data_IF_938061108897
#
_entry.id   IF_938061108897
#
_cell.length_a   1.000
_cell.length_b   1.000
_cell.length_c   1.000
_cell.angle_alpha   90.00
_cell.angle_beta   90.00
_cell.angle_gamma   90.00
#
_symmetry.space_group_name_H-M   'P 1'
#
loop_
_entity.id
_entity.type
_entity.pdbx_description
1 polymer ?
#
# COMPACT_ATOMS: atom_id res chain seq x y z
N UNK A 1 -0.50 36.37 -16.65
CA UNK A 1 -0.11 35.23 -17.06
C UNK A 1 0.54 33.61 -16.28
N UNK A 2 -0.29 33.14 -15.08
CA UNK A 2 0.64 31.75 -14.42
C UNK A 2 1.60 31.17 -14.99
N UNK A 3 3.09 31.21 -14.88
CA UNK A 3 4.09 30.17 -14.69
C UNK A 3 3.22 29.22 -14.54
N UNK A 4 3.19 27.79 -15.06
CA UNK A 4 2.85 26.43 -14.79
C UNK A 4 4.22 25.76 -14.76
N UNK A 5 4.45 25.38 -13.56
CA UNK A 5 5.75 25.20 -12.67
C UNK A 5 5.85 23.88 -13.68
N UNK A 6 6.60 23.39 -14.57
CA UNK A 6 7.06 22.02 -15.41
C UNK A 6 7.69 20.92 -14.27
N UNK A 7 8.17 21.07 -13.17
CA UNK A 7 8.87 20.48 -12.57
C UNK A 7 7.87 19.47 -11.75
N UNK A 8 6.71 19.47 -12.04
CA UNK A 8 6.27 18.98 -10.86
C UNK A 8 5.84 17.41 -11.89
N UNK A 9 6.21 17.35 -13.12
CA UNK A 9 5.84 16.30 -14.01
C UNK A 9 7.15 15.51 -13.90
N UNK A 10 8.24 16.03 -13.64
CA UNK A 10 9.41 15.38 -13.64
C UNK A 10 9.44 14.49 -12.17
N UNK A 11 9.34 15.15 -11.18
CA UNK A 11 9.31 14.25 -9.77
C UNK A 11 7.98 12.83 -10.13
N UNK A 12 6.68 13.12 -10.40
CA UNK A 12 5.95 11.90 -10.61
C UNK A 12 6.52 10.80 -11.53
N UNK A 13 7.10 11.04 -12.74
CA UNK A 13 8.31 10.05 -13.62
C UNK A 13 9.32 9.20 -12.49
N UNK A 14 9.87 10.40 -12.09
CA UNK A 14 10.94 9.36 -11.05
C UNK A 14 10.64 8.49 -10.21
N UNK A 15 9.52 8.96 -9.27
CA UNK A 15 8.78 7.81 -8.10
C UNK A 15 8.21 6.77 -9.45
N UNK A 16 7.96 6.50 -10.32
CA UNK A 16 7.22 5.41 -10.56
C UNK A 16 8.14 4.81 -11.12
N UNK A 17 10.10 5.11 -11.11
CA UNK A 17 10.80 4.42 -11.99
C UNK A 17 11.26 3.44 -10.62
N UNK A 18 11.39 3.68 -9.36
CA UNK A 18 11.77 2.49 -8.30
C UNK A 18 11.22 1.03 -8.26
N UNK A 19 9.40 0.98 -8.31
CA UNK A 19 8.87 -0.05 -8.97
C UNK A 19 8.98 -0.90 -10.01
N UNK A 20 9.38 -0.03 -10.80
CA UNK A 20 9.43 -0.97 -12.47
C UNK A 20 11.09 -1.80 -12.28
N UNK A 21 11.71 -1.36 -11.39
CA UNK A 21 13.10 -2.17 -11.18
C UNK A 21 13.14 -3.07 -10.36
N UNK A 22 12.43 -2.62 -8.88
CA UNK A 22 11.55 -4.06 -7.92
C UNK A 22 11.04 -5.01 -8.85
N UNK A 23 9.90 -5.05 -9.55
CA UNK A 23 9.44 -5.32 -10.11
C UNK A 23 10.29 -6.68 -11.10
N UNK A 24 10.89 -6.08 -11.83
CA UNK A 24 11.77 -6.78 -12.94
C UNK A 24 13.14 -7.61 -12.25
N UNK A 25 13.19 -7.44 -11.03
CA UNK A 25 14.09 -8.32 -9.75
C UNK A 25 13.49 -9.21 -9.01
N UNK A 26 12.10 -9.21 -8.93
CA UNK A 26 11.28 -9.78 -7.97
C UNK A 26 11.46 -11.22 -8.23
N UNK A 27 11.61 -12.50 -7.64
CA UNK A 27 11.48 -13.95 -7.71
C UNK A 27 10.04 -13.96 -7.81
N UNK A 28 9.20 -13.55 -7.57
CA UNK A 28 7.04 -13.74 -7.45
C UNK A 28 7.12 -12.23 -7.49
N UNK A 29 6.31 -11.40 -8.52
CA UNK A 29 5.17 -10.69 -8.80
C UNK A 29 3.91 -11.21 -9.00
N UNK A 30 3.11 -10.58 -7.82
CA UNK A 30 1.67 -10.65 -7.87
C UNK A 30 0.79 -9.17 -8.28
N UNK A 31 0.17 -9.09 -8.88
CA UNK A 31 -1.48 -8.30 -8.96
C UNK A 31 -1.56 -8.77 -7.29
N UNK A 32 -2.00 -8.07 -7.16
CA UNK A 32 -2.79 -7.39 -5.33
C UNK A 32 -4.04 -6.81 -5.48
N UNK A 33 -4.74 -6.95 -4.74
CA UNK A 33 -6.34 -6.42 -4.72
C UNK A 33 -6.50 -6.73 -2.96
N UNK A 34 -6.44 -5.27 -2.18
CA UNK A 34 -7.11 -5.67 -0.88
C UNK A 34 -8.09 -4.97 -0.19
N UNK A 35 -8.22 -5.24 0.74
CA UNK A 35 -9.27 -4.60 1.38
C UNK A 35 -9.50 -4.16 2.88
N UNK A 36 -9.23 -3.51 3.80
CA UNK A 36 -9.48 -3.40 4.84
C UNK A 36 -10.97 -3.73 5.77
N UNK A 37 -11.09 -4.07 6.58
CA UNK A 37 -12.26 -3.91 7.61
C UNK A 37 -11.74 -2.60 8.13
N UNK A 38 -12.92 -1.63 8.33
CA UNK A 38 -13.66 -0.54 8.71
C UNK A 38 -13.19 -0.80 10.05
N UNK A 39 -12.36 0.16 10.63
CA UNK A 39 -11.65 0.53 11.81
C UNK A 39 -12.86 1.36 13.10
N UNK A 40 -12.98 1.11 14.03
CA UNK A 40 -13.97 1.24 15.03
C UNK A 40 -13.79 2.75 15.51
N UNK A 41 -12.68 3.48 15.39
CA UNK A 41 -12.33 5.01 15.85
C UNK A 41 -12.80 5.60 14.51
N UNK A 42 -12.23 6.11 13.37
CA UNK A 42 -12.41 7.11 12.79
C UNK A 42 -13.24 6.55 11.53
N UNK A 43 -14.20 5.30 11.93
CA UNK A 43 -15.04 4.07 10.12
C UNK A 43 -13.69 4.07 9.52
N UNK A 44 -12.56 3.67 8.99
CA UNK A 44 -11.83 3.96 8.14
C UNK A 44 -11.68 2.14 7.39
N UNK A 45 -12.04 2.75 6.45
CA UNK A 45 -11.97 1.65 5.22
C UNK A 45 -10.71 1.63 3.93
N UNK A 46 -10.26 1.25 3.58
CA UNK A 46 -8.61 0.96 2.72
C UNK A 46 -9.29 -0.05 1.54
N UNK A 47 -9.14 0.28 0.26
CA UNK A 47 -9.54 -0.55 -0.64
C UNK A 47 -8.02 -0.46 -1.31
N UNK A 48 -7.27 -1.53 -2.02
CA UNK A 48 -6.31 -1.19 -2.84
C UNK A 48 -6.24 -1.91 -3.72
N UNK A 49 -5.70 -1.53 -4.94
CA UNK A 49 -5.15 -2.53 -6.42
C UNK A 49 -3.42 -1.98 -6.56
N UNK A 50 -2.99 -2.68 -6.73
CA UNK A 50 -1.51 -2.59 -6.59
C UNK A 50 -0.52 -4.07 -6.95
N UNK A 51 0.67 -3.90 -7.02
CA UNK A 51 1.78 -5.08 -7.21
C UNK A 51 2.13 -5.28 -5.87
N UNK A 52 2.48 -6.68 -5.28
CA UNK A 52 3.45 -6.97 -4.64
C UNK A 52 4.56 -7.80 -4.95
N UNK A 53 5.87 -7.57 -4.86
CA UNK A 53 6.82 -8.78 -5.06
C UNK A 53 7.49 -9.16 -4.27
N UNK A 54 8.02 -10.55 -4.07
CA UNK A 54 9.00 -10.78 -2.91
C UNK A 54 10.54 -11.55 -3.99
N UNK A 55 11.78 -11.41 -2.85
CA UNK A 55 12.70 -11.91 -3.30
C UNK A 55 14.24 -11.79 -2.42
N UNK A 56 14.36 -12.99 -2.46
CA UNK A 56 15.70 -13.53 -1.37
C UNK A 56 15.18 -13.16 0.07
N UNK A 57 13.94 -13.19 0.61
CA UNK A 57 13.34 -12.32 2.05
C UNK A 57 13.33 -11.25 2.31
N UNK A 58 13.00 -10.62 0.72
CA UNK A 58 12.41 -9.27 0.84
C UNK A 58 10.90 -9.18 0.01
N UNK A 59 10.40 -7.82 0.55
CA UNK A 59 9.13 -7.79 0.41
C UNK A 59 9.47 -5.81 -0.45
N UNK A 60 8.55 -5.71 -1.23
CA UNK A 60 7.42 -4.97 -2.22
C UNK A 60 6.97 -4.57 -2.68
N UNK A 61 5.99 -3.24 -2.17
CA UNK A 61 4.23 -3.09 -3.09
C UNK A 61 4.63 -1.60 -3.27
N UNK A 62 3.19 -1.73 -4.24
CA UNK A 62 3.05 -0.62 -4.91
C UNK A 62 1.46 -0.55 -5.00
N UNK A 63 0.87 0.64 -4.75
CA UNK A 63 -0.63 0.45 -4.53
C UNK A 63 -1.32 1.69 -4.56
N UNK A 64 -2.39 1.60 -5.56
CA UNK A 64 -3.40 2.48 -5.87
C UNK A 64 -4.28 2.25 -4.46
N UNK A 65 -4.48 3.32 -3.62
CA UNK A 65 -5.49 3.27 -2.56
C UNK A 65 -6.33 4.15 -2.89
N UNK A 66 -8.14 3.38 -2.78
CA UNK A 66 -8.68 4.39 -1.91
C UNK A 66 -9.46 4.71 -0.58
N UNK A 67 -9.49 5.55 -0.28
CA UNK A 67 -9.13 5.58 1.15
C UNK A 67 -10.79 6.32 1.80
N UNK A 68 -11.85 5.26 3.03
CA UNK A 68 -12.95 6.17 3.14
C UNK A 68 -13.13 6.37 4.45
N UNK A 69 -13.71 7.25 4.92
CA UNK A 69 -13.49 7.96 6.71
C UNK A 69 -14.54 8.44 7.12
N UNK A 70 -15.47 7.75 7.82
CA UNK A 70 -16.70 8.62 8.05
C UNK A 70 -16.49 10.09 8.37
N UNK A 71 -15.32 10.42 8.87
CA UNK A 71 -15.32 11.42 9.39
C UNK A 71 -14.54 12.50 9.10
N UNK A 72 -13.28 12.30 7.57
CA UNK A 72 -12.61 12.63 7.22
C UNK A 72 -12.39 13.15 5.52
N UNK A 73 -13.75 11.98 5.22
CA UNK A 73 -14.05 11.76 3.61
C UNK A 73 -13.27 11.26 3.14
N UNK A 74 -13.80 10.86 1.38
CA UNK A 74 -13.27 10.22 0.47
C UNK A 74 -11.97 10.53 0.28
N UNK A 75 -10.47 9.80 -0.28
CA UNK A 75 -9.70 9.95 -0.86
C UNK A 75 -8.63 8.81 -1.98
N UNK A 76 -8.30 9.28 -2.52
CA UNK A 76 -7.64 8.58 -3.57
C UNK A 76 -5.52 8.76 -3.10
N UNK A 77 -5.00 7.56 -2.94
CA UNK A 77 -3.65 7.50 -2.55
C UNK A 77 -2.71 6.81 -3.11
N UNK A 78 -1.29 7.19 -3.47
CA UNK A 78 -0.56 5.90 -3.71
C UNK A 78 0.42 5.67 -2.59
N UNK A 79 0.31 3.92 -2.49
CA UNK A 79 0.88 3.22 -1.47
C UNK A 79 2.22 2.52 -1.87
N UNK A 80 3.06 3.08 -0.77
CA UNK A 80 4.30 2.02 -1.06
C UNK A 80 4.95 1.54 0.35
N UNK A 81 5.43 0.05 -0.02
CA UNK A 81 6.02 -0.65 1.03
C UNK A 81 6.98 -1.27 0.70
N UNK A 82 8.15 -1.85 1.88
CA UNK A 82 9.37 -2.27 1.71
C UNK A 82 9.69 -3.40 3.30
N UNK A 83 9.85 -3.94 2.85
CA UNK A 83 10.73 -4.91 4.06
C UNK A 83 10.92 -6.23 4.15
N UNK A 84 11.38 -7.18 5.35
CA UNK A 84 11.85 -8.51 5.14
C UNK A 84 10.71 -9.38 4.82
N UNK A 85 10.88 -10.79 4.61
CA UNK A 85 9.98 -11.93 4.53
C UNK A 85 11.08 -13.13 4.89
N UNK A 86 10.11 -14.40 6.04
CA UNK A 86 10.60 -15.53 6.03
C UNK A 86 9.70 -16.22 5.35
N UNK A 87 9.95 -17.70 5.07
CA UNK A 87 9.14 -18.74 4.51
C UNK A 87 8.82 -19.90 5.78
N UNK A 88 8.06 -19.99 5.80
CA UNK A 88 8.26 -21.33 7.38
C UNK A 88 6.60 -21.92 6.76
N UNK A 89 5.88 -22.70 5.26
CA UNK A 89 4.76 -23.03 5.29
C UNK A 89 3.70 -21.70 4.52
N UNK A 90 3.94 -20.77 5.05
CA UNK A 90 3.56 -19.36 4.41
C UNK A 90 4.64 -18.78 4.55
N UNK A 91 4.26 -17.67 3.91
CA UNK A 91 5.42 -16.54 3.47
C UNK A 91 5.00 -15.09 4.78
N UNK A 92 5.94 -15.16 5.71
CA UNK A 92 5.39 -14.01 6.74
C UNK A 92 6.80 -12.98 6.59
N UNK A 93 5.90 -11.78 6.87
CA UNK A 93 6.76 -10.33 5.95
C UNK A 93 6.45 -9.39 7.88
N UNK A 94 7.53 -8.91 7.51
CA UNK A 94 7.48 -7.37 8.37
C UNK A 94 8.48 -6.00 7.80
N UNK A 95 7.50 -5.03 7.78
CA UNK A 95 7.84 -4.06 6.65
C UNK A 95 7.59 -2.60 7.17
N UNK A 96 7.72 -1.66 6.18
CA UNK A 96 7.33 -0.13 6.78
C UNK A 96 6.94 0.38 4.95
N UNK A 97 5.84 1.50 5.31
CA UNK A 97 5.56 2.13 4.05
C UNK A 97 5.56 3.23 3.91
N UNK A 98 4.55 4.21 3.36
CA UNK A 98 4.47 5.74 3.29
C UNK A 98 3.16 5.55 2.34
N UNK A 99 2.38 6.70 1.92
CA UNK A 99 1.03 6.96 1.50
C UNK A 99 1.03 8.23 1.07
N UNK A 100 1.03 8.65 0.13
CA UNK A 100 0.82 9.89 -0.40
C UNK A 100 -0.86 9.93 -1.41
N UNK A 101 -1.46 10.77 -0.58
CA UNK A 101 -2.91 11.40 -1.33
C UNK A 101 -3.28 12.67 -1.68
N UNK A 102 -4.68 12.70 -2.06
CA UNK A 102 -5.98 13.65 -1.94
C UNK A 102 -6.77 13.41 -1.30
N UNK A 103 -7.30 14.10 -1.06
CA UNK A 103 -9.05 13.68 0.02
C UNK A 103 -9.66 14.88 -1.41
N UNK A 104 -10.21 14.47 -1.89
CA UNK A 104 -11.52 15.80 -2.84
C UNK A 104 -12.43 15.73 -1.95
N UNK A 105 -13.65 15.69 -0.70
CA UNK A 105 -13.69 15.82 -0.08
C UNK A 105 -13.39 17.61 0.63
N UNK A 106 -12.28 17.05 1.48
CA UNK A 106 -11.67 18.46 2.33
C UNK A 106 -10.96 19.23 1.52
N UNK A 107 -10.39 18.69 0.02
CA UNK A 107 -9.86 19.61 -0.97
C UNK A 107 -7.98 19.63 -0.48
N UNK A 108 -7.71 18.63 0.73
CA UNK A 108 -6.64 18.81 1.10
C UNK A 108 -5.23 17.56 1.13
N UNK A 109 -4.11 17.53 1.26
CA UNK A 109 -3.20 16.70 0.79
C UNK A 109 -3.06 15.51 1.92
N UNK A 110 -3.40 13.98 2.32
CA UNK A 110 -3.12 13.07 3.09
C UNK A 110 -2.03 12.32 2.99
N UNK A 111 -1.45 12.29 3.88
CA UNK A 111 -0.16 11.28 3.64
C UNK A 111 0.45 10.84 4.90
N UNK A 112 0.90 9.72 4.98
CA UNK A 112 0.91 8.74 6.02
C UNK A 112 2.07 7.80 5.97
N UNK A 113 2.64 7.56 7.60
CA UNK A 113 3.72 6.74 7.65
C UNK A 113 3.39 5.20 8.06
N UNK A 114 3.95 3.88 7.82
CA UNK A 114 3.21 2.76 8.70
C UNK A 114 4.42 1.78 8.66
N UNK A 115 4.06 1.07 10.14
CA UNK A 115 4.73 -0.26 10.20
C UNK A 115 3.37 -1.49 9.76
N UNK A 116 4.50 -2.08 8.98
CA UNK A 116 3.13 -3.40 8.72
C UNK A 116 4.05 -4.79 8.92
N UNK A 117 2.98 -5.72 9.37
CA UNK A 117 3.20 -6.61 9.58
C UNK A 117 2.50 -7.57 8.12
N UNK A 118 2.99 -9.08 8.31
CA UNK A 118 1.89 -10.14 7.62
C UNK A 118 2.03 -11.22 6.82
N UNK A 119 1.04 -12.00 6.76
CA UNK A 119 0.68 -13.36 6.15
C UNK A 119 0.57 -13.73 4.79
N UNK A 120 1.50 -14.56 3.78
CA UNK A 120 0.95 -14.65 2.99
C UNK A 120 0.50 -16.38 2.67
N UNK A 121 -0.41 -17.08 2.57
CA UNK A 121 -0.69 -18.09 2.22
C UNK A 121 -0.83 -18.38 1.10
N UNK A 122 0.30 -19.08 -0.02
CA UNK A 122 0.17 -19.89 -0.94
C UNK A 122 -0.95 -20.78 -1.67
N UNK A 123 -1.55 -20.94 -2.23
CA UNK A 123 -3.03 -21.91 -2.32
C UNK A 123 -2.32 -22.51 -3.69
N UNK A 124 -1.84 -22.01 -4.56
CA UNK A 124 -1.09 -22.21 -5.82
C UNK A 124 0.02 -21.49 -6.38
N UNK A 125 0.82 -21.87 -7.56
CA UNK A 125 1.53 -21.19 -7.87
C UNK A 125 1.61 -19.62 -8.38
N UNK A 126 -0.12 -19.51 -8.34
CA UNK A 126 -0.78 -18.37 -8.98
C UNK A 126 -1.52 -17.28 -8.35
N UNK A 127 -1.56 -17.96 -7.39
CA UNK A 127 -2.87 -17.80 -6.76
C UNK A 127 -2.61 -17.80 -4.88
N UNK A 128 -2.25 -16.94 -4.10
CA UNK A 128 -1.96 -16.93 -3.10
C UNK A 128 -3.55 -15.73 -2.10
N UNK A 129 -3.62 -15.83 -0.82
CA UNK A 129 -4.00 -15.12 -0.14
C UNK A 129 -3.06 -14.61 0.95
N UNK A 130 -3.53 -13.27 0.87
CA UNK A 130 -2.81 -12.47 2.31
C UNK A 130 -3.85 -11.62 3.16
N UNK A 131 -2.80 -11.70 4.46
CA UNK A 131 -3.86 -10.83 5.51
C UNK A 131 -2.44 -10.10 6.04
N UNK A 132 -2.66 -8.11 6.46
CA UNK A 132 -1.86 -7.39 6.05
C UNK A 132 -1.94 -6.45 7.49
N UNK A 133 -1.59 -6.54 9.10
CA UNK A 133 -1.92 -5.37 9.63
C UNK A 133 -1.00 -4.14 9.80
N UNK A 134 -1.13 -2.88 9.21
CA UNK A 134 -0.78 -1.67 9.10
C UNK A 134 -0.93 -0.27 11.04
N UNK A 135 -0.17 0.17 10.62
CA UNK A 135 -0.63 1.24 11.59
C UNK A 135 -0.43 2.15 11.13
N UNK A 136 -1.12 3.06 10.75
CA UNK A 136 -1.41 4.31 10.05
C UNK A 136 -1.21 5.72 10.87
N UNK A 137 0.16 6.30 10.95
CA UNK A 137 0.62 8.00 11.34
C UNK A 137 0.55 8.99 10.77
N UNK A 138 0.02 10.24 11.50
CA UNK A 138 -0.03 11.33 10.84
C UNK A 138 -0.78 11.10 9.31
N UNK A 139 -2.54 10.37 9.29
CA UNK A 139 -2.72 9.90 8.48
C UNK A 139 -3.32 11.60 8.03
N UNK A 140 -3.78 12.26 8.52
CA UNK A 140 -4.93 13.32 8.96
C UNK A 140 -4.41 14.25 10.12
N UNK A 141 -3.99 15.17 9.69
CA UNK A 141 -3.40 16.62 10.61
C UNK A 141 -4.00 16.69 12.11
N UNK A 142 -4.80 15.72 12.30
CA UNK A 142 -5.64 16.29 13.90
C UNK A 142 -6.08 14.45 14.14
N UNK A 143 -5.35 13.80 12.72
CA UNK A 143 -6.14 12.19 13.70
C UNK A 143 -5.44 11.39 14.44
N UNK A 144 -6.15 10.38 15.66
CA UNK A 144 -5.31 9.72 16.30
C UNK A 144 -4.34 8.60 15.08
N UNK A 145 -3.48 7.61 15.57
CA UNK A 145 -2.84 6.66 14.94
C UNK A 145 -3.79 5.41 14.49
N UNK A 146 -4.20 5.11 13.01
CA UNK A 146 -5.47 3.75 12.76
C UNK A 146 -4.57 2.67 12.71
N UNK A 147 -4.74 1.80 13.30
CA UNK A 147 -4.42 0.68 13.45
C UNK A 147 -5.35 -0.11 12.40
N UNK A 148 -5.11 -0.82 11.25
CA UNK A 148 -5.95 -1.33 10.06
C UNK A 148 -5.48 -3.04 10.24
N UNK A 149 -6.21 -3.54 9.42
CA UNK A 149 -6.19 -5.07 9.03
C UNK A 149 -7.02 -5.15 7.86
N UNK A 150 -5.64 -5.64 6.93
CA UNK A 150 -6.70 -5.79 5.40
C UNK A 150 -6.57 -7.18 4.99
N UNK A 151 -7.59 -7.69 4.21
CA UNK A 151 -7.30 -9.18 3.92
C UNK A 151 -7.31 -9.05 2.36
N UNK A 152 -6.24 -9.59 1.59
CA UNK A 152 -6.07 -9.45 0.41
C UNK A 152 -6.01 -10.75 -0.62
N UNK A 153 -5.98 -10.46 -2.00
CA UNK A 153 -5.95 -11.57 -3.12
C UNK A 153 -4.50 -11.32 -3.89
N UNK A 154 -3.96 -12.12 -4.18
CA UNK A 154 -2.86 -12.03 -5.34
C UNK A 154 -3.19 -13.19 -6.53
N UNK A 155 -2.33 -12.57 -7.58
CA UNK A 155 -2.41 -13.42 -8.63
C UNK A 155 -1.45 -12.81 -9.08
N UNK A 156 -0.51 -14.20 -9.52
CA UNK A 156 0.87 -14.26 -10.38
C UNK A 156 0.95 -14.82 -11.41
N UNK A 157 1.84 -13.92 -12.69
CA UNK A 157 1.61 -14.77 -13.95
C UNK A 157 3.20 -15.61 -13.35
N UNK A 158 2.48 -16.92 -14.77
CA UNK A 158 4.00 -17.81 -14.80
C UNK A 158 4.90 -17.50 -15.87
#
# INVERSE_FOLDING_TARGET
MKKVNRSIGLLVLVLLFPGSVWAAEAEETFLRIERSKQTEEMGLRVTSLGVFGTNKGKIGHMDLSYIESADNGDGLALDFGAGVSFRAGATFFLGAGFLLGYNSDNSDFISAYYPQVGVVAHLTKTFALMVTGKRYYALYDNSEDENIVTFGLLFGSR
#
